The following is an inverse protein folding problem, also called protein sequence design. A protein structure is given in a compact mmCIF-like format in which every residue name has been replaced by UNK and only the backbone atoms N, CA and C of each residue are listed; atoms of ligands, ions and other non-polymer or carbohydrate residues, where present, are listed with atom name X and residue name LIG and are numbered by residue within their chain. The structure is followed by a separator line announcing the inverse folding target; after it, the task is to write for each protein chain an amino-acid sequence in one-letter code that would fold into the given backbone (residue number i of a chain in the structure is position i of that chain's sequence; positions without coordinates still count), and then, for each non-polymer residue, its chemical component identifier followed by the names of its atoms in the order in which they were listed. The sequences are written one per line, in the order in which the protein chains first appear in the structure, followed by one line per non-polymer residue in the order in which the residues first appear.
data_IF_740354634480
#
_entry.id   IF_740354634480
#
_cell.length_a   1.000
_cell.length_b   1.000
_cell.length_c   1.000
_cell.angle_alpha   90.00
_cell.angle_beta   90.00
_cell.angle_gamma   90.00
#
_symmetry.space_group_name_H-M   'P 1'
#
loop_
_entity.id
_entity.type
_entity.pdbx_description
1 polymer ?
#
# COMPACT_ATOMS: atom_id res chain seq x y z
N UNK A 1 17.97 -18.80 1.85
CA UNK A 1 19.13 -17.45 1.28
C UNK A 1 20.01 -18.17 0.53
N UNK A 2 20.44 -17.88 -0.47
CA UNK A 2 21.80 -17.82 -0.96
C UNK A 2 22.84 -17.45 -0.44
N UNK A 3 23.76 -18.33 -0.03
CA UNK A 3 25.08 -17.77 0.81
C UNK A 3 25.67 -16.55 -0.25
N UNK A 4 26.25 -15.67 0.45
CA UNK A 4 27.19 -14.86 -0.44
C UNK A 4 28.50 -15.61 -0.50
N UNK A 5 29.24 -15.70 -1.84
CA UNK A 5 30.59 -16.12 -2.25
C UNK A 5 31.10 -14.99 -1.45
N UNK A 6 32.48 -15.62 -1.51
CA UNK A 6 33.79 -14.95 -0.39
C UNK A 6 33.95 -13.80 -1.56
N UNK A 7 33.97 -13.45 -2.82
CA UNK A 7 34.16 -12.38 -3.35
C UNK A 7 33.45 -11.44 -3.02
N UNK A 8 32.02 -11.54 -3.04
CA UNK A 8 30.58 -10.91 -2.72
C UNK A 8 31.10 -9.92 -1.46
N UNK A 9 31.90 -10.99 -0.14
CA UNK A 9 32.21 -10.33 0.95
C UNK A 9 32.67 -9.59 1.32
N UNK A 10 33.89 -9.47 0.63
CA UNK A 10 34.78 -8.33 0.45
C UNK A 10 34.12 -7.64 0.39
N UNK A 11 33.94 -7.58 -1.15
CA UNK A 11 33.58 -5.93 -2.28
C UNK A 11 32.26 -5.56 -0.99
N UNK A 12 31.49 -6.05 -0.20
CA UNK A 12 30.45 -5.44 0.47
C UNK A 12 31.91 -5.01 2.00
N UNK A 13 32.47 -5.56 2.62
CA UNK A 13 33.41 -4.86 3.55
C UNK A 13 34.09 -3.62 3.14
N UNK A 14 34.34 -4.08 1.67
CA UNK A 14 34.95 -2.26 0.93
C UNK A 14 34.09 -1.26 1.03
N UNK A 15 32.81 -1.80 0.32
CA UNK A 15 31.76 -0.98 0.34
C UNK A 15 31.40 -0.06 1.92
N UNK A 16 31.57 -0.99 2.93
CA UNK A 16 31.16 -0.57 3.97
C UNK A 16 32.39 0.27 4.79
N UNK A 17 33.14 0.41 4.25
CA UNK A 17 34.45 1.17 4.29
C UNK A 17 34.62 2.56 3.98
N UNK A 18 33.94 2.91 2.60
CA UNK A 18 34.22 3.82 2.05
C UNK A 18 33.58 4.49 2.62
N UNK A 19 33.76 6.38 3.45
CA UNK A 19 33.25 7.00 4.02
C UNK A 19 32.08 7.76 3.30
N UNK A 20 30.77 8.42 3.40
CA UNK A 20 29.92 8.68 2.97
C UNK A 20 29.86 10.26 1.67
N UNK A 21 31.17 11.03 2.31
CA UNK A 21 31.69 11.75 1.65
C UNK A 21 32.47 11.26 -0.03
N UNK A 22 32.38 10.23 -0.07
CA UNK A 22 32.93 9.83 -1.51
C UNK A 22 32.31 8.60 -2.01
N UNK A 23 31.02 8.87 -1.38
CA UNK A 23 30.00 8.50 -2.60
C UNK A 23 29.42 9.05 -3.43
N UNK A 24 29.15 8.78 -4.80
CA UNK A 24 29.03 9.48 -5.84
C UNK A 24 28.01 8.94 -6.04
N UNK A 25 27.39 10.45 -6.12
CA UNK A 25 25.11 10.26 -6.16
C UNK A 25 24.70 11.24 -7.19
N UNK A 26 26.16 11.45 -8.28
CA UNK A 26 25.86 12.03 -9.41
C UNK A 26 24.70 12.14 -10.28
N UNK A 27 23.71 10.52 -10.90
CA UNK A 27 23.14 9.99 -10.67
C UNK A 27 21.46 10.54 -10.62
N UNK A 28 21.33 9.95 -9.08
CA UNK A 28 20.44 9.94 -8.22
C UNK A 28 20.84 11.78 -7.17
N UNK A 29 20.49 12.51 -7.51
CA UNK A 29 20.66 13.94 -6.29
C UNK A 29 19.60 13.89 -5.58
N UNK A 30 20.34 14.42 -4.54
CA UNK A 30 18.97 14.65 -3.14
C UNK A 30 17.80 15.05 -3.34
N UNK A 31 16.71 14.58 -3.22
CA UNK A 31 15.31 15.42 -3.24
C UNK A 31 15.52 16.05 -1.99
N UNK A 32 15.35 17.42 -1.93
CA UNK A 32 15.08 18.11 -0.82
C UNK A 32 13.47 19.08 -0.79
N UNK A 33 12.99 19.13 -1.51
CA UNK A 33 11.37 19.15 -1.68
C UNK A 33 10.45 18.34 -1.98
N UNK A 34 9.88 17.88 -0.89
CA UNK A 34 8.69 17.25 -0.83
C UNK A 34 7.38 17.77 -1.09
N UNK A 35 7.23 18.61 -1.58
CA UNK A 35 5.52 18.95 -1.85
C UNK A 35 4.76 18.21 -2.72
N UNK A 36 5.29 17.10 -3.86
CA UNK A 36 4.81 16.45 -4.32
C UNK A 36 4.40 14.84 -3.84
N UNK A 37 5.51 14.92 -2.67
CA UNK A 37 5.01 13.61 -1.99
C UNK A 37 3.59 13.01 -1.68
N UNK A 38 3.20 11.74 -1.83
CA UNK A 38 2.00 11.63 -1.48
C UNK A 38 2.22 10.10 -0.27
N UNK A 39 1.90 10.87 0.65
CA UNK A 39 1.64 9.56 1.98
C UNK A 39 0.60 8.54 1.77
N UNK A 40 1.28 7.45 1.72
CA UNK A 40 0.29 6.68 1.72
C UNK A 40 0.09 5.82 0.27
N UNK A 41 0.76 6.05 -0.74
CA UNK A 41 0.84 5.68 -2.20
C UNK A 41 0.45 4.42 -2.18
N UNK A 42 0.94 3.37 -1.34
CA UNK A 42 1.08 1.90 -1.57
C UNK A 42 0.07 1.48 -0.32
N UNK A 43 -0.30 1.84 0.37
CA UNK A 43 -1.41 1.61 1.20
C UNK A 43 -2.47 0.80 1.21
N UNK A 44 -2.68 -0.60 1.02
CA UNK A 44 -3.76 -1.49 1.05
C UNK A 44 -4.65 -1.61 1.83
N UNK A 45 -5.72 -1.37 2.61
CA UNK A 45 -6.75 -1.77 3.26
C UNK A 45 -6.52 -3.69 3.57
N UNK A 46 -6.35 -3.50 4.81
CA UNK A 46 -6.61 -5.56 4.54
C UNK A 46 -7.72 -5.88 4.91
N UNK A 47 -7.98 -6.58 4.24
CA UNK A 47 -9.74 -7.27 3.80
C UNK A 47 -9.24 -8.95 4.70
N UNK A 48 -10.51 -8.60 5.64
CA UNK A 48 -10.63 -9.78 6.42
C UNK A 48 -11.91 -10.54 5.82
N UNK A 49 -11.79 -11.68 5.97
CA UNK A 49 -13.31 -12.62 5.29
C UNK A 49 -13.93 -12.72 6.68
N UNK A 50 -15.05 -12.22 6.27
CA UNK A 50 -16.32 -12.42 7.59
C UNK A 50 -17.69 -12.85 6.95
N UNK A 51 -18.06 -13.79 7.57
CA UNK A 51 -20.03 -14.41 7.26
C UNK A 51 -21.03 -13.22 7.65
N UNK A 52 -21.31 -12.86 6.72
CA UNK A 52 -22.61 -11.93 7.10
C UNK A 52 -23.76 -12.41 6.44
N UNK A 53 -25.10 -12.13 6.73
CA UNK A 53 -26.31 -12.64 5.89
C UNK A 53 -26.60 -11.25 5.61
N UNK A 54 -27.14 -11.16 4.14
CA UNK A 54 -27.61 -10.02 3.53
C UNK A 54 -29.16 -11.05 2.93
N UNK A 55 -30.15 -9.35 3.09
CA UNK A 55 -31.35 -9.85 2.46
C UNK A 55 -31.53 -10.41 1.00
N UNK A 56 -32.31 -10.90 0.32
CA UNK A 56 -32.27 -11.80 -0.88
C UNK A 56 -32.00 -11.07 -2.37
N UNK A 57 -33.28 -9.67 -1.90
CA UNK A 57 -33.36 -8.77 -2.99
C UNK A 57 -31.78 -7.87 -2.83
N UNK A 58 -31.47 -7.31 -1.64
CA UNK A 58 -30.04 -6.80 -1.70
C UNK A 58 -29.09 -7.59 -2.25
N UNK A 59 -28.78 -8.62 -2.37
CA UNK A 59 -28.07 -9.50 -2.76
C UNK A 59 -28.28 -9.64 -4.33
N UNK A 60 -29.38 -9.87 -4.74
CA UNK A 60 -29.95 -9.95 -6.10
C UNK A 60 -29.42 -8.61 -6.79
N UNK A 61 -29.81 -7.50 -6.12
CA UNK A 61 -29.46 -6.36 -6.66
C UNK A 61 -27.86 -5.90 -6.95
N UNK A 62 -27.13 -6.33 -6.41
CA UNK A 62 -25.73 -6.50 -5.91
C UNK A 62 -25.03 -7.41 -7.21
N UNK A 63 -25.61 -8.25 -7.69
CA UNK A 63 -25.45 -9.67 -8.58
C UNK A 63 -26.06 -9.15 -9.44
N UNK A 64 -26.69 -8.50 -10.30
CA UNK A 64 -27.47 -7.88 -11.21
C UNK A 64 -26.28 -6.45 -12.16
N UNK A 65 -25.19 -6.49 -11.52
CA UNK A 65 -23.81 -5.93 -12.27
C UNK A 65 -22.74 -6.73 -12.65
N UNK A 66 -22.89 -8.15 -12.42
CA UNK A 66 -21.84 -9.15 -13.07
C UNK A 66 -20.67 -9.49 -11.84
N UNK A 67 -19.97 -9.94 -12.58
CA UNK A 67 -19.06 -10.37 -11.13
C UNK A 67 -18.31 -9.26 -10.59
N UNK A 68 -18.47 -9.21 -9.07
CA UNK A 68 -17.10 -8.47 -8.46
C UNK A 68 -18.52 -7.81 -6.98
N UNK A 69 -19.83 -8.35 -7.53
CA UNK A 69 -20.50 -7.96 -6.28
C UNK A 69 -20.02 -7.57 -4.82
N UNK A 70 -19.26 -8.90 -4.41
CA UNK A 70 -18.35 -8.82 -3.12
C UNK A 70 -17.58 -7.60 -2.78
N UNK A 71 -17.04 -7.14 -3.72
CA UNK A 71 -16.22 -5.40 -3.70
C UNK A 71 -17.08 -4.38 -4.04
N UNK A 72 -18.27 -4.68 -4.75
CA UNK A 72 -19.10 -3.76 -4.87
C UNK A 72 -19.66 -3.10 -3.22
N UNK A 73 -20.31 -4.52 -2.52
CA UNK A 73 -20.73 -4.15 -1.60
C UNK A 73 -19.59 -3.72 -0.31
N UNK A 74 -18.06 -3.88 -0.20
CA UNK A 74 -17.05 -3.72 0.23
C UNK A 74 -16.74 -1.63 0.22
N UNK A 75 -17.03 -1.11 -1.26
CA UNK A 75 -17.30 -0.29 -1.24
C UNK A 75 -18.23 0.36 -1.03
N UNK A 76 -19.62 0.04 -1.06
CA UNK A 76 -20.64 0.72 -0.17
C UNK A 76 -20.62 1.07 1.04
N UNK A 77 -20.01 -0.40 1.25
CA UNK A 77 -19.89 0.16 3.15
C UNK A 77 -19.02 0.99 3.63
N UNK A 78 -17.85 0.98 2.94
CA UNK A 78 -16.59 2.77 3.04
C UNK A 78 -17.04 4.02 2.86
N UNK A 79 -18.10 4.40 1.98
CA UNK A 79 -18.35 5.19 1.50
C UNK A 79 -19.57 5.56 2.68
N UNK A 80 -20.26 4.88 3.15
CA UNK A 80 -20.96 5.05 4.41
C UNK A 80 -20.47 5.29 5.67
N UNK A 81 -19.33 4.40 5.95
CA UNK A 81 -18.62 5.05 7.12
C UNK A 81 -17.71 6.30 6.91
N UNK A 82 -17.04 6.52 5.66
CA UNK A 82 -16.23 7.69 5.58
C UNK A 82 -17.19 8.91 5.74
N UNK A 83 -18.48 8.84 5.15
CA UNK A 83 -19.45 9.91 5.67
C UNK A 83 -19.88 10.43 6.49
N UNK A 84 -20.28 9.05 7.65
CA UNK A 84 -20.32 8.96 9.39
C UNK A 84 -18.99 9.31 10.05
N UNK A 85 -18.06 9.36 9.21
CA UNK A 85 -16.57 9.58 10.30
C UNK A 85 -16.43 11.15 9.97
N UNK A 86 -16.79 11.71 8.99
CA UNK A 86 -16.97 13.30 8.14
C UNK A 86 -18.38 14.04 9.03
N UNK A 87 -19.05 13.34 9.24
CA UNK A 87 -20.69 13.77 10.32
C UNK A 87 -19.75 14.02 11.75
N UNK A 88 -18.85 13.25 11.99
CA UNK A 88 -18.67 12.93 13.86
C UNK A 88 -17.85 13.81 14.05
N UNK A 89 -16.91 14.23 13.11
CA UNK A 89 -15.42 14.97 13.17
C UNK A 89 -15.98 16.36 13.16
N UNK A 90 -17.19 17.02 12.71
CA UNK A 90 -18.06 18.20 12.98
C UNK A 90 -18.76 18.37 13.44
#
# INVERSE_FOLDING_TARGET
MKKVTEKKAEELAALAALPDDEIDTSDMPEVVDWDKAVIGHFYRPIKQTVTIRLDADVLDWLKKGGRGYQTKVNKILRAVMEQQRKKTAA
#
